data_IF_312888088889
#
_entry.id   IF_312888088889
#
_cell.length_a   1.000
_cell.length_b   1.000
_cell.length_c   1.000
_cell.angle_alpha   90.00
_cell.angle_beta   90.00
_cell.angle_gamma   90.00
#
_symmetry.space_group_name_H-M   'P 1'
#
loop_
_entity.id
_entity.type
_entity.pdbx_description
1 polymer ?
#
# COMPACT_ATOMS: atom_id res chain seq x y z
N UNK A 1 -4.95 -28.71 -1.02
CA UNK A 1 -5.67 -27.00 -0.97
C UNK A 1 -5.51 -27.09 0.38
N UNK A 2 -6.23 -28.34 1.44
CA UNK A 2 -6.37 -28.21 2.79
C UNK A 2 -4.90 -28.22 3.41
N UNK A 3 -3.96 -28.70 2.75
CA UNK A 3 -2.75 -28.92 3.47
C UNK A 3 -1.73 -27.42 3.35
N UNK A 4 -1.83 -26.76 2.30
CA UNK A 4 -1.51 -25.45 2.12
C UNK A 4 -2.15 -24.46 2.82
N UNK A 5 -3.56 -24.40 3.29
CA UNK A 5 -4.24 -23.65 4.21
C UNK A 5 -4.10 -23.57 4.80
N UNK A 6 -3.56 -24.30 5.60
CA UNK A 6 -2.72 -25.30 7.02
C UNK A 6 -1.46 -24.33 7.04
N UNK A 7 -0.66 -24.05 6.31
CA UNK A 7 0.53 -23.75 6.06
C UNK A 7 0.33 -22.09 5.87
N UNK A 8 -0.08 -21.31 5.19
CA UNK A 8 -1.10 -20.11 5.47
C UNK A 8 -1.29 -20.22 6.80
N UNK A 9 -1.98 -20.54 7.18
CA UNK A 9 -2.56 -20.20 8.73
C UNK A 9 -1.33 -20.45 9.46
N UNK A 10 -0.11 -21.25 9.56
CA UNK A 10 1.05 -20.92 10.77
C UNK A 10 1.85 -20.05 10.38
N UNK A 11 1.78 -19.38 8.90
CA UNK A 11 1.89 -18.22 8.74
C UNK A 11 2.04 -16.88 9.22
N UNK A 12 0.55 -17.13 9.20
CA UNK A 12 -0.16 -15.51 9.32
C UNK A 12 0.35 -15.45 11.13
N UNK A 13 0.09 -17.25 11.95
CA UNK A 13 0.12 -16.67 13.17
C UNK A 13 1.52 -16.40 13.63
N UNK A 14 2.88 -16.67 12.53
CA UNK A 14 3.97 -16.31 12.67
C UNK A 14 4.01 -14.95 12.90
N UNK A 15 3.46 -14.33 11.58
CA UNK A 15 3.52 -12.80 11.37
C UNK A 15 3.19 -12.10 12.72
N UNK A 16 1.89 -12.61 13.01
CA UNK A 16 1.33 -11.96 14.37
C UNK A 16 2.19 -12.37 15.35
N UNK A 17 2.84 -13.35 15.56
CA UNK A 17 4.07 -13.60 16.86
C UNK A 17 4.73 -12.96 16.29
N UNK A 18 5.66 -12.34 15.47
CA UNK A 18 6.70 -11.66 15.49
C UNK A 18 6.36 -10.32 15.64
N UNK A 19 5.04 -9.55 15.28
CA UNK A 19 4.69 -8.53 15.93
C UNK A 19 5.05 -8.14 17.20
N UNK A 20 4.27 -8.99 17.26
CA UNK A 20 3.70 -9.08 19.24
C UNK A 20 5.42 -8.97 19.95
N UNK A 21 6.12 -9.70 19.53
CA UNK A 21 7.48 -10.40 20.54
C UNK A 21 8.70 -9.25 20.01
N UNK A 22 8.48 -8.31 18.65
CA UNK A 22 9.36 -7.38 18.76
C UNK A 22 9.30 -6.08 19.55
N UNK A 23 10.15 -5.99 20.64
CA UNK A 23 10.22 -5.02 21.59
C UNK A 23 11.53 -4.77 22.05
N UNK A 24 11.97 -3.58 22.37
CA UNK A 24 13.15 -2.77 22.89
C UNK A 24 12.89 -1.93 23.75
N UNK A 25 13.13 -3.00 25.09
CA UNK A 25 13.18 -2.70 26.28
C UNK A 25 11.23 -3.29 26.56
N UNK A 26 10.69 -2.42 26.74
CA UNK A 26 9.24 -2.64 27.86
C UNK A 26 8.86 -2.20 25.82
N UNK A 27 8.88 -1.52 25.38
CA UNK A 27 8.22 -0.74 24.46
C UNK A 27 8.15 -1.75 23.21
N UNK A 28 7.44 -2.35 22.53
CA UNK A 28 6.24 -2.61 21.62
C UNK A 28 6.87 -1.91 20.37
N UNK A 29 7.32 -2.33 19.07
CA UNK A 29 8.18 -1.67 18.10
C UNK A 29 6.71 -2.09 16.60
N UNK A 30 6.11 -2.92 16.43
CA UNK A 30 5.38 -3.88 15.33
C UNK A 30 4.01 -3.78 15.67
N UNK A 31 3.24 -3.86 16.86
CA UNK A 31 2.06 -3.39 17.21
C UNK A 31 1.18 -2.42 17.23
N UNK A 32 2.10 -1.44 16.47
CA UNK A 32 0.95 -0.28 15.94
C UNK A 32 0.97 0.74 17.47
N UNK A 33 1.63 -0.06 18.52
CA UNK A 33 1.31 1.54 19.70
C UNK A 33 2.84 1.97 19.90
N UNK A 34 3.57 1.54 18.90
CA UNK A 34 5.16 2.35 18.77
C UNK A 34 4.59 3.98 18.44
N UNK A 35 3.96 4.41 17.54
CA UNK A 35 3.20 5.47 17.06
C UNK A 35 4.64 6.65 16.01
N UNK A 36 4.76 7.88 16.46
CA UNK A 36 5.91 8.22 16.20
C UNK A 36 6.36 8.43 17.43
N UNK A 37 7.76 8.45 17.32
CA UNK A 37 8.30 9.13 18.58
C UNK A 37 9.38 10.06 17.92
N UNK A 38 9.49 10.65 18.48
CA UNK A 38 10.48 11.85 18.57
C UNK A 38 12.07 11.73 19.13
N UNK A 39 13.04 11.46 18.48
CA UNK A 39 14.51 11.90 18.75
C UNK A 39 15.21 12.87 19.22
N UNK A 40 15.18 13.52 20.04
CA UNK A 40 16.26 14.64 20.13
C UNK A 40 17.42 14.40 20.12
N UNK A 41 18.65 14.51 18.77
CA UNK A 41 19.63 14.45 18.25
C UNK A 41 20.71 16.01 18.51
N UNK A 42 20.00 16.79 18.52
CA UNK A 42 21.01 17.79 18.52
C UNK A 42 21.26 18.76 19.89
N UNK A 43 21.45 19.93 20.26
CA UNK A 43 21.87 20.88 21.09
C UNK A 43 20.64 22.09 21.10
N UNK A 44 20.65 22.22 20.11
CA UNK A 44 19.02 22.90 19.99
C UNK A 44 18.19 23.06 19.88
N UNK A 45 16.67 23.65 20.64
CA UNK A 45 15.49 23.11 20.38
C UNK A 45 15.12 22.85 19.08
N UNK A 46 14.30 21.61 18.51
CA UNK A 46 13.91 21.20 17.11
C UNK A 46 14.84 20.86 16.18
N UNK A 47 15.95 20.15 16.90
CA UNK A 47 16.92 19.28 15.93
C UNK A 47 16.85 17.99 16.28
N UNK A 48 15.53 17.29 15.99
CA UNK A 48 14.88 15.84 15.86
C UNK A 48 14.69 15.56 14.83
N UNK A 49 15.13 14.07 15.05
CA UNK A 49 14.42 12.75 14.22
C UNK A 49 13.23 12.11 14.18
N UNK A 50 12.19 12.31 13.97
CA UNK A 50 10.72 11.51 14.32
C UNK A 50 10.75 10.00 13.59
N UNK A 51 10.90 8.80 13.99
CA UNK A 51 10.81 7.26 13.34
C UNK A 51 9.49 6.82 13.79
N UNK A 52 8.79 6.51 12.97
CA UNK A 52 7.00 6.35 12.61
C UNK A 52 8.07 4.81 12.52
N UNK A 53 6.85 3.74 13.23
CA UNK A 53 6.30 2.45 12.82
C UNK A 53 5.12 2.04 12.83
N UNK A 54 4.90 1.38 12.12
CA UNK A 54 3.30 0.65 11.71
C UNK A 54 3.09 -0.09 12.24
N UNK A 55 1.73 -0.80 12.30
CA UNK A 55 1.28 -2.00 12.65
C UNK A 55 1.53 -3.43 11.47
N UNK A 56 2.18 -4.08 12.22
CA UNK A 56 2.64 -5.22 10.84
C UNK A 56 2.24 -6.25 11.27
N UNK A 57 1.19 -6.98 11.86
CA UNK A 57 0.40 -8.03 12.49
C UNK A 57 -0.57 -8.32 11.44
N UNK A 58 -0.53 -9.73 11.10
CA UNK A 58 -1.72 -9.72 9.88
C UNK A 58 -2.90 -9.79 9.70
N UNK A 59 -3.42 -9.02 11.14
CA UNK A 59 -4.76 -8.18 11.17
C UNK A 59 -4.37 -7.15 10.94
N UNK A 60 -3.57 -6.13 10.40
CA UNK A 60 -3.20 -4.99 10.07
C UNK A 60 -2.76 -4.92 8.73
N UNK A 61 -2.17 -5.89 8.54
CA UNK A 61 -1.75 -5.41 6.68
C UNK A 61 -2.24 -5.87 5.99
N UNK A 62 -2.26 -5.87 4.65
CA UNK A 62 -3.11 -6.50 4.07
C UNK A 62 -3.43 -5.32 2.54
N UNK A 63 -4.47 -5.89 1.70
CA UNK A 63 -5.10 -4.94 0.81
C UNK A 63 -6.03 -3.85 1.21
N UNK A 64 -6.11 -2.99 0.90
CA UNK A 64 -7.14 -1.95 0.47
C UNK A 64 -8.09 -2.39 -0.14
N UNK A 65 -9.11 -2.94 -0.57
CA UNK A 65 -10.14 -2.71 -1.60
C UNK A 65 -11.50 -2.78 -1.65
N UNK A 66 -11.60 -1.52 -2.80
CA UNK A 66 -12.84 -1.11 -3.25
C UNK A 66 -13.64 -1.94 -4.04
N UNK A 67 -14.68 -3.17 -3.72
CA UNK A 67 -15.56 -3.76 -4.65
C UNK A 67 -16.60 -3.14 -5.00
N UNK A 68 -17.20 -3.16 -5.93
CA UNK A 68 -18.77 -3.19 -5.92
C UNK A 68 -19.13 -3.14 -7.59
N UNK A 69 -20.46 -3.89 -7.77
CA UNK A 69 -21.50 -3.17 -8.78
C UNK A 69 -22.07 -1.62 -8.69
N UNK A 70 -21.69 -0.94 -9.77
CA UNK A 70 -22.59 0.42 -9.57
C UNK A 70 -24.10 0.15 -10.52
N UNK A 71 -24.30 1.59 -10.44
CA UNK A 71 -25.51 1.47 -11.10
C UNK A 71 -25.75 1.13 -12.42
N UNK A 72 -24.52 0.64 -12.98
CA UNK A 72 -24.24 0.56 -14.40
C UNK A 72 -23.47 -0.47 -14.85
N UNK A 73 -22.51 -0.53 -14.43
CA UNK A 73 -21.32 -1.59 -14.21
C UNK A 73 -21.47 -2.73 -12.90
N UNK A 74 -21.37 -3.91 -13.65
CA UNK A 74 -21.82 -5.03 -12.77
C UNK A 74 -23.71 -5.48 -13.40
N UNK A 75 -24.15 -4.44 -13.87
CA UNK A 75 -25.71 -4.60 -14.46
C UNK A 75 -25.75 -5.83 -15.52
N UNK A 76 -26.95 -5.82 -15.52
CA UNK A 76 -27.20 -7.18 -16.41
C UNK A 76 -28.76 -6.63 -17.06
N UNK A 77 -28.43 -6.33 -18.41
CA UNK A 77 -29.50 -5.44 -19.13
C UNK A 77 -30.24 -6.32 -20.32
N UNK A 78 -31.15 -6.55 -20.37
CA UNK A 78 -31.80 -8.22 -21.03
C UNK A 78 -33.29 -7.33 -21.63
N UNK A 79 -33.61 -6.67 -22.48
CA UNK A 79 -32.66 -5.94 -23.32
C UNK A 79 -31.53 -5.17 -23.18
N UNK A 80 -30.92 -5.15 -23.82
CA UNK A 80 -29.66 -4.34 -24.25
C UNK A 80 -28.21 -4.52 -24.46
N UNK A 81 -27.88 -4.00 -25.51
CA UNK A 81 -26.23 -4.52 -26.23
C UNK A 81 -25.10 -3.79 -25.28
N UNK A 82 -23.93 -4.24 -25.10
CA UNK A 82 -23.17 -4.49 -24.08
C UNK A 82 -22.75 -3.06 -24.06
N UNK A 83 -22.27 -2.17 -25.41
CA UNK A 83 -22.41 -0.97 -25.46
C UNK A 83 -22.93 0.53 -24.99
N UNK A 84 -24.63 -0.34 -25.09
CA UNK A 84 -25.52 0.52 -24.87
C UNK A 84 -25.64 0.21 -22.81
N UNK A 85 -25.23 -0.41 -22.53
CA UNK A 85 -24.90 -0.96 -20.55
C UNK A 85 -24.30 -0.62 -20.27
N UNK A 86 -22.72 -0.40 -21.02
CA UNK A 86 -21.40 0.06 -20.16
C UNK A 86 -22.11 2.02 -20.17
N UNK A 87 -22.40 2.37 -20.57
CA UNK A 87 -22.62 3.89 -20.68
C UNK A 87 -23.13 4.51 -19.56
N UNK A 88 -21.69 5.42 -19.34
CA UNK A 88 -22.05 6.10 -17.95
C UNK A 88 -22.08 7.89 -18.36
N UNK A 89 -22.29 8.49 -17.31
CA UNK A 89 -22.30 9.61 -16.83
C UNK A 89 -20.30 10.52 -17.55
N UNK A 90 -20.04 11.13 -18.25
CA UNK A 90 -18.91 11.68 -17.97
C UNK A 90 -18.50 12.75 -16.94
N UNK A 91 -17.20 12.12 -16.72
CA UNK A 91 -16.50 12.96 -15.28
C UNK A 91 -15.21 12.83 -15.77
N UNK A 92 -14.99 14.24 -16.02
CA UNK A 92 -13.87 15.01 -16.30
C UNK A 92 -12.86 15.10 -15.24
N UNK A 93 -13.31 14.67 -14.08
CA UNK A 93 -12.48 14.73 -12.74
C UNK A 93 -12.81 13.94 -11.70
N UNK A 94 -12.95 12.59 -11.94
CA UNK A 94 -12.60 11.68 -10.94
C UNK A 94 -11.61 11.33 -10.68
N UNK A 95 -11.81 11.51 -9.25
CA UNK A 95 -10.38 11.83 -8.24
C UNK A 95 -10.22 10.77 -7.26
N UNK A 96 -8.92 9.96 -7.75
CA UNK A 96 -8.33 8.64 -7.05
C UNK A 96 -7.24 9.54 -6.36
N UNK A 97 -7.53 9.23 -5.04
CA UNK A 97 -6.10 9.56 -4.28
C UNK A 97 -5.82 10.79 -3.95
N UNK A 98 -6.34 11.41 -4.87
CA UNK A 98 -6.07 13.14 -5.04
C UNK A 98 -6.32 13.33 -6.46
N UNK A 99 -5.75 12.73 -7.14
CA UNK A 99 -5.06 12.59 -8.82
C UNK A 99 -6.44 12.07 -9.77
N UNK A 100 -6.56 13.54 -10.38
CA UNK A 100 -8.06 13.42 -11.52
C UNK A 100 -7.62 12.46 -12.04
N UNK A 101 -8.96 11.57 -12.48
CA UNK A 101 -8.79 10.76 -13.75
C UNK A 101 -9.79 11.15 -14.65
N UNK A 102 -9.71 11.71 -15.91
CA UNK A 102 -11.06 11.89 -16.95
C UNK A 102 -11.64 11.02 -17.67
N UNK A 103 -12.83 10.65 -17.30
CA UNK A 103 -13.83 9.91 -17.95
C UNK A 103 -14.67 9.95 -18.75
N UNK A 104 -15.42 9.46 -20.09
CA UNK A 104 -15.61 9.47 -21.06
C UNK A 104 -17.32 8.69 -20.64
N UNK A 105 -18.15 9.01 -21.40
CA UNK A 105 -19.44 8.27 -21.42
C UNK A 105 -19.58 7.09 -22.18
N UNK A 106 -18.09 6.58 -22.67
CA UNK A 106 -18.55 5.46 -23.45
C UNK A 106 -17.35 4.25 -22.66
N UNK A 107 -16.89 4.90 -21.60
CA UNK A 107 -15.39 3.78 -21.00
C UNK A 107 -16.40 2.55 -20.02
N UNK A 108 -16.05 2.01 -20.89
CA UNK A 108 -16.43 0.60 -20.32
C UNK A 108 -15.98 0.35 -18.99
N UNK A 109 -16.38 -0.33 -17.85
CA UNK A 109 -15.00 -1.17 -16.66
C UNK A 109 -13.53 -1.25 -17.24
N UNK A 110 -13.59 -1.71 -18.11
CA UNK A 110 -12.09 -2.25 -18.57
C UNK A 110 -11.28 -0.50 -19.58
N UNK A 111 -11.94 0.49 -20.01
CA UNK A 111 -11.67 1.54 -20.19
C UNK A 111 -11.64 2.53 -18.98
N UNK A 112 -12.56 2.63 -17.85
CA UNK A 112 -12.23 3.05 -16.71
C UNK A 112 -10.85 2.83 -15.88
N UNK A 113 -10.86 1.20 -15.99
CA UNK A 113 -9.29 0.51 -15.00
C UNK A 113 -8.10 1.47 -16.12
N UNK A 114 -8.30 0.91 -17.31
CA UNK A 114 -6.84 1.81 -18.00
C UNK A 114 -6.75 2.46 -17.51
N UNK A 115 -7.41 3.85 -16.93
CA UNK A 115 -7.28 5.25 -17.16
C UNK A 115 -7.01 5.39 -15.73
N UNK A 116 -7.54 5.00 -14.56
CA UNK A 116 -6.88 4.90 -13.58
C UNK A 116 -5.83 3.91 -13.52
N UNK A 117 -5.46 3.17 -13.93
CA UNK A 117 -4.10 2.65 -13.68
C UNK A 117 -2.66 3.63 -14.50
N UNK A 118 -3.22 4.25 -15.56
CA UNK A 118 -1.94 4.92 -16.36
C UNK A 118 -1.75 6.85 -15.31
N UNK A 119 -2.75 7.25 -14.45
CA UNK A 119 -2.74 7.89 -14.18
C UNK A 119 -2.42 8.05 -12.68
N UNK A 120 -1.40 6.82 -12.41
CA UNK A 120 -0.52 6.82 -11.74
C UNK A 120 -0.80 7.06 -9.81
N UNK A 121 -2.12 6.60 -9.87
CA UNK A 121 -2.83 7.25 -8.74
C UNK A 121 -2.12 6.54 -7.01
N UNK A 122 -1.56 5.05 -7.23
CA UNK A 122 -1.01 4.33 -6.04
C UNK A 122 -2.15 3.38 -5.90
N UNK A 123 -2.94 3.58 -7.01
CA UNK A 123 -4.20 1.89 -7.01
C UNK A 123 -4.23 1.56 -8.42
N UNK A 124 -4.23 -0.04 -8.10
CA UNK A 124 -4.28 -0.42 -8.90
C UNK A 124 -5.88 -1.24 -9.84
N UNK A 125 -6.21 -0.74 -10.80
CA UNK A 125 -7.58 -1.30 -11.16
C UNK A 125 -8.00 -1.99 -12.31
N UNK A 126 -8.83 -3.00 -12.11
CA UNK A 126 -9.20 -4.13 -12.78
C UNK A 126 -10.52 -4.10 -12.98
N UNK A 127 -11.03 -4.39 -14.59
CA UNK A 127 -12.33 -4.76 -14.37
C UNK A 127 -12.66 -6.70 -14.60
N UNK A 128 -13.68 -6.61 -14.05
CA UNK A 128 -13.63 -8.46 -13.42
C UNK A 128 -15.38 -8.41 -13.73
N UNK A 129 -15.27 -9.23 -14.99
CA UNK A 129 -16.72 -9.98 -14.95
C UNK A 129 -16.08 -11.47 -14.24
N UNK A 130 -17.57 -11.07 -13.71
CA UNK A 130 -18.29 -12.72 -12.98
C UNK A 130 -19.47 -13.10 -13.20
N UNK A 131 -19.96 -14.11 -13.88
CA UNK A 131 -20.96 -14.49 -14.49
C UNK A 131 -21.75 -15.19 -14.47
N UNK A 132 -22.36 -15.97 -13.87
CA UNK A 132 -22.91 -17.45 -14.23
C UNK A 132 -24.21 -17.82 -15.56
N UNK A 133 -23.72 -18.58 -16.51
CA UNK A 133 -24.15 -18.65 -17.83
C UNK A 133 -25.00 -20.08 -17.63
N UNK A 134 -26.19 -20.08 -17.65
CA UNK A 134 -27.03 -21.32 -17.83
C UNK A 134 -28.35 -21.07 -18.49
N UNK A 135 -29.14 -22.51 -18.42
CA UNK A 135 -30.27 -22.52 -19.47
C UNK A 135 -30.04 -22.44 -20.91
N UNK A 136 -28.42 -22.70 -21.48
CA UNK A 136 -28.33 -23.04 -22.86
C UNK A 136 -28.60 -24.96 -23.33
N UNK A 137 -29.41 -24.47 -24.08
CA UNK A 137 -30.06 -25.78 -25.07
C UNK A 137 -29.30 -25.67 -26.47
N UNK A 138 -29.80 -26.97 -27.41
CA UNK A 138 -29.66 -27.17 -28.36
C UNK A 138 -30.33 -26.20 -29.29
N UNK A 139 -31.75 -25.33 -28.74
CA UNK A 139 -32.43 -24.24 -28.95
C UNK A 139 -31.91 -22.90 -29.33
N UNK A 140 -31.01 -22.79 -28.59
CA UNK A 140 -30.14 -21.55 -28.37
C UNK A 140 -29.22 -21.30 -29.55
N UNK A 141 -29.56 -20.42 -30.23
CA UNK A 141 -28.61 -19.70 -31.36
C UNK A 141 -28.38 -18.28 -31.49
N UNK A 142 -27.75 -17.59 -29.77
CA UNK A 142 -27.24 -16.23 -29.80
C UNK A 142 -25.50 -16.29 -30.02
N UNK A 143 -25.31 -15.92 -30.35
CA UNK A 143 -23.49 -15.25 -30.24
C UNK A 143 -23.19 -14.62 -29.21
N UNK A 144 -22.39 -15.78 -28.35
CA UNK A 144 -21.90 -14.82 -26.71
C UNK A 144 -20.41 -14.02 -27.69
N UNK A 145 -20.23 -13.41 -26.65
CA UNK A 145 -18.94 -12.18 -26.92
C UNK A 145 -18.50 -11.89 -25.90
N UNK A 146 -17.00 -11.76 -25.38
CA UNK A 146 -16.35 -11.93 -23.96
C UNK A 146 -15.09 -11.07 -24.68
N UNK A 147 -14.95 -9.83 -24.89
CA UNK A 147 -13.63 -9.08 -24.96
C UNK A 147 -13.57 -9.55 -26.44
N UNK A 148 -12.26 -9.12 -27.38
CA UNK A 148 -12.31 -10.27 -28.75
C UNK A 148 -12.72 -11.48 -29.02
N UNK A 149 -13.02 -12.27 -27.68
CA UNK A 149 -13.64 -13.57 -27.98
C UNK A 149 -15.10 -13.75 -28.28
N UNK A 150 -15.47 -15.05 -29.08
CA UNK A 150 -16.76 -15.23 -29.64
C UNK A 150 -17.31 -16.22 -29.77
N UNK A 151 -18.50 -16.86 -29.36
CA UNK A 151 -18.78 -17.93 -29.04
C UNK A 151 -20.41 -18.20 -29.48
N UNK A 152 -20.10 -19.02 -30.84
CA UNK A 152 -21.68 -19.37 -31.52
C UNK A 152 -22.43 -20.41 -30.85
N UNK A 153 -23.38 -19.94 -30.10
CA UNK A 153 -24.19 -21.36 -29.11
C UNK A 153 -24.70 -22.39 -30.31
N UNK A 154 -25.13 -22.07 -31.58
CA UNK A 154 -26.03 -22.94 -32.27
C UNK A 154 -24.81 -24.29 -32.64
N UNK A 155 -23.20 -23.90 -32.81
CA UNK A 155 -22.07 -25.01 -33.10
C UNK A 155 -21.94 -25.80 -31.74
N UNK A 156 -22.27 -25.79 -30.57
CA UNK A 156 -22.35 -26.15 -29.72
C UNK A 156 -23.68 -27.13 -29.19
N UNK A 157 -24.45 -26.52 -29.39
CA UNK A 157 -25.73 -27.50 -29.25
C UNK A 157 -26.12 -28.12 -28.25
N UNK A 158 -26.10 -27.36 -27.45
CA UNK A 158 -26.70 -27.37 -26.04
C UNK A 158 -25.40 -28.09 -25.01
N UNK A 159 -24.33 -28.05 -25.88
CA UNK A 159 -23.22 -28.78 -24.78
C UNK A 159 -22.15 -27.81 -23.82
N UNK A 160 -22.83 -27.34 -22.93
CA UNK A 160 -22.41 -26.88 -21.54
C UNK A 160 -20.69 -27.10 -21.51
N UNK A 161 -20.08 -28.79 -21.49
CA UNK A 161 -18.84 -29.05 -21.17
C UNK A 161 -17.79 -28.51 -21.78
N UNK A 162 -18.10 -28.59 -23.53
CA UNK A 162 -17.37 -28.40 -24.55
C UNK A 162 -17.46 -26.34 -24.67
N UNK A 163 -18.42 -26.04 -24.13
CA UNK A 163 -18.41 -24.56 -24.11
C UNK A 163 -17.05 -24.17 -22.95
N UNK A 164 -17.13 -24.26 -22.58
CA UNK A 164 -16.54 -24.34 -20.95
C UNK A 164 -15.11 -24.71 -21.53
N UNK A 165 -14.69 -25.82 -21.85
CA UNK A 165 -13.58 -26.51 -23.00
C UNK A 165 -12.97 -25.26 -23.61
N UNK A 166 -13.46 -24.65 -24.07
CA UNK A 166 -12.98 -23.32 -25.15
C UNK A 166 -12.76 -22.34 -24.07
N UNK A 167 -14.01 -21.81 -24.05
CA UNK A 167 -13.43 -20.94 -22.33
C UNK A 167 -12.27 -20.69 -21.96
N UNK A 168 -11.90 -21.78 -21.55
CA UNK A 168 -10.85 -21.98 -20.65
C UNK A 168 -9.34 -22.26 -21.30
N UNK A 169 -9.56 -22.82 -22.91
CA UNK A 169 -8.22 -22.38 -23.97
C UNK A 169 -8.42 -21.13 -24.22
N UNK A 170 -9.31 -20.55 -24.46
CA UNK A 170 -8.96 -18.96 -24.33
C UNK A 170 -8.26 -18.30 -23.81
N UNK A 171 -8.67 -18.48 -22.55
CA UNK A 171 -7.74 -18.00 -20.93
C UNK A 171 -8.35 -17.78 -19.81
N UNK A 172 -9.99 -17.49 -20.11
CA UNK A 172 -11.16 -17.50 -19.24
C UNK A 172 -10.87 -18.19 -17.97
N UNK A 173 -11.01 -18.36 -16.94
CA UNK A 173 -11.72 -18.89 -15.52
C UNK A 173 -13.00 -19.10 -15.60
N UNK A 174 -13.41 -20.55 -16.34
CA UNK A 174 -14.57 -21.02 -16.40
C UNK A 174 -14.86 -22.86 -15.98
N UNK A 175 -15.61 -22.86 -15.24
CA UNK A 175 -16.13 -24.08 -14.03
C UNK A 175 -17.31 -24.26 -14.71
N UNK A 176 -17.42 -25.65 -15.39
CA UNK A 176 -18.94 -26.07 -15.70
C UNK A 176 -19.64 -26.92 -13.99
N UNK A 177 -20.52 -27.01 -13.85
CA UNK A 177 -21.34 -27.99 -12.76
C UNK A 177 -22.51 -28.18 -13.76
N UNK A 178 -22.30 -29.39 -13.81
CA UNK A 178 -23.12 -30.18 -13.91
C UNK A 178 -24.90 -30.41 -13.09
N UNK A 179 -24.71 -29.91 -12.15
CA UNK A 179 -26.02 -30.05 -11.15
C UNK A 179 -26.76 -28.77 -11.65
N UNK A 180 -28.24 -29.14 -11.40
CA UNK A 180 -29.36 -28.02 -11.68
C UNK A 180 -29.43 -27.58 -12.96
N UNK A 181 -29.18 -28.90 -14.07
CA UNK A 181 -29.39 -28.42 -15.75
C UNK A 181 -28.54 -27.99 -15.93
N UNK A 182 -27.24 -27.77 -15.21
CA UNK A 182 -25.82 -27.13 -16.54
C UNK A 182 -25.59 -25.66 -16.23
N UNK A 183 -24.35 -25.64 -15.56
CA UNK A 183 -24.24 -24.16 -15.54
C UNK A 183 -22.56 -23.88 -15.68
N UNK A 184 -22.24 -22.77 -16.37
CA UNK A 184 -20.78 -22.19 -16.39
C UNK A 184 -20.92 -21.02 -15.45
N UNK A 185 -20.13 -21.65 -14.65
CA UNK A 185 -19.38 -20.19 -13.67
C UNK A 185 -18.06 -19.48 -14.51
N UNK A 186 -18.27 -18.19 -14.75
CA UNK A 186 -17.59 -17.36 -16.15
C UNK A 186 -16.57 -16.33 -15.20
N UNK A 187 -15.48 -16.43 -15.43
CA UNK A 187 -14.47 -14.88 -14.80
C UNK A 187 -13.76 -14.71 -15.84
N UNK A 188 -13.81 -13.00 -15.98
CA UNK A 188 -12.76 -12.78 -16.97
C UNK A 188 -12.04 -11.60 -16.61
N UNK A 189 -11.18 -11.10 -16.19
CA UNK A 189 -10.45 -9.87 -16.20
C UNK A 189 -10.12 -8.90 -17.41
N UNK A 190 -10.12 -7.95 -17.23
CA UNK A 190 -10.09 -6.82 -18.29
C UNK A 190 -10.48 -6.71 -19.44
N UNK A 191 -11.73 -7.11 -19.20
CA UNK A 191 -13.01 -6.91 -20.41
C UNK A 191 -14.15 -6.19 -20.00
N UNK A 192 -14.81 -5.13 -20.79
CA UNK A 192 -16.12 -4.31 -20.47
C UNK A 192 -17.16 -5.58 -19.77
N UNK A 193 -17.38 -6.41 -20.36
CA UNK A 193 -18.14 -7.41 -19.98
C UNK A 193 -18.33 -8.53 -21.05
N UNK A 194 -19.74 -9.19 -20.70
CA UNK A 194 -19.87 -10.05 -21.65
C UNK A 194 -21.39 -9.49 -22.36
N UNK A 195 -21.80 -10.01 -23.98
CA UNK A 195 -22.94 -9.73 -24.67
C UNK A 195 -23.24 -10.90 -25.03
N UNK A 196 -24.69 -11.41 -25.22
CA UNK A 196 -25.27 -12.55 -26.54
C UNK A 196 -25.91 -11.85 -27.55
N UNK A 197 -25.66 -11.26 -28.70
CA UNK A 197 -25.97 -10.97 -30.00
C UNK A 197 -27.22 -12.04 -30.10
N UNK A 198 -28.47 -11.57 -30.45
CA UNK A 198 -29.76 -12.38 -30.83
C UNK A 198 -29.09 -12.39 -32.17
N UNK A 199 -28.95 -13.49 -33.22
CA UNK A 199 -29.28 -13.70 -34.29
C UNK A 199 -30.56 -13.33 -35.19
N UNK A 200 -30.43 -12.91 -36.52
CA UNK A 200 -31.77 -11.76 -36.86
C UNK A 200 -32.87 -12.71 -37.83
N UNK A 201 -31.99 -14.13 -37.62
CA UNK A 201 -33.17 -15.03 -38.35
C UNK A 201 -33.17 -16.46 -37.50
N UNK A 202 -33.61 -16.69 -36.14
CA UNK A 202 -33.88 -17.49 -34.93
C UNK A 202 -33.38 -16.60 -33.50
N UNK A 203 -34.73 -16.58 -33.23
CA UNK A 203 -34.89 -16.64 -31.80
C UNK A 203 -33.96 -17.02 -31.35
N UNK A 204 -33.27 -16.41 -29.96
CA UNK A 204 -32.58 -17.60 -28.93
C UNK A 204 -33.70 -17.48 -28.63
N UNK A 205 -33.65 -19.28 -28.28
CA UNK A 205 -35.17 -19.91 -27.27
C UNK A 205 -34.76 -19.06 -25.99
N UNK A 206 -35.55 -18.64 -25.43
CA UNK A 206 -35.62 -18.08 -24.02
C UNK A 206 -35.41 -18.66 -22.65
N UNK A 207 -34.13 -19.23 -23.13
CA UNK A 207 -33.48 -20.06 -21.72
C UNK A 207 -32.35 -20.01 -21.32
N UNK A 208 -31.25 -19.11 -22.10
CA UNK A 208 -29.76 -18.73 -22.18
C UNK A 208 -29.92 -17.38 -20.80
N UNK A 209 -29.52 -18.05 -19.65
CA UNK A 209 -29.64 -16.80 -18.81
C UNK A 209 -27.78 -16.24 -18.82
N UNK A 210 -27.77 -14.90 -18.33
CA UNK A 210 -26.62 -14.62 -17.64
C UNK A 210 -26.96 -14.24 -16.16
N UNK A 211 -26.60 -14.81 -14.98
CA UNK A 211 -27.12 -15.16 -13.61
C UNK A 211 -28.01 -15.47 -13.31
N UNK A 212 -29.20 -14.95 -13.16
CA UNK A 212 -30.59 -14.94 -12.81
C UNK A 212 -31.65 -14.56 -14.08
N UNK A 213 -30.70 -13.89 -15.08
CA UNK A 213 -31.61 -12.94 -15.77
C UNK A 213 -31.98 -13.99 -17.11
N UNK A 214 -32.79 -13.87 -17.91
CA UNK A 214 -33.09 -14.47 -18.86
C UNK A 214 -32.64 -13.83 -20.03
N UNK A 215 -31.89 -14.30 -21.44
CA UNK A 215 -31.36 -13.49 -22.06
C UNK A 215 -32.65 -13.41 -23.32
N UNK A 216 -33.18 -11.98 -23.93
CA UNK A 216 -34.08 -11.39 -24.14
C UNK A 216 -34.16 -12.40 -25.91
N UNK A 217 -35.30 -11.81 -26.69
CA UNK A 217 -35.19 -11.85 -28.10
C UNK A 217 -33.86 -10.70 -28.78
N UNK A 218 -33.62 -10.22 -27.88
CA UNK A 218 -32.85 -9.25 -28.58
C UNK A 218 -31.12 -9.37 -27.98
N UNK A 219 -30.27 -8.52 -27.97
CA UNK A 219 -29.06 -8.41 -27.85
C UNK A 219 -29.76 -8.11 -25.96
N UNK A 220 -28.79 -8.66 -25.37
CA UNK A 220 -28.74 -8.89 -23.58
C UNK A 220 -26.85 -8.60 -23.21
N UNK A 221 -26.66 -8.10 -22.15
CA UNK A 221 -24.88 -8.31 -22.03
C UNK A 221 -25.39 -8.11 -20.27
N UNK A 222 -23.98 -8.07 -19.34
CA UNK A 222 -23.65 -8.11 -18.34
C UNK A 222 -22.40 -7.22 -18.13
N UNK A 223 -22.41 -5.90 -17.61
CA UNK A 223 -20.95 -5.43 -17.79
C UNK A 223 -20.39 -5.85 -16.69
N UNK A 224 -18.43 -5.76 -16.83
CA UNK A 224 -17.81 -6.10 -15.77
C UNK A 224 -18.18 -5.15 -14.33
N UNK A 225 -17.82 -5.45 -12.99
CA UNK A 225 -17.62 -4.55 -12.38
C UNK A 225 -16.23 -3.92 -11.92
N UNK A 226 -15.59 -2.91 -11.74
CA UNK A 226 -14.86 -1.95 -11.16
C UNK A 226 -13.95 -2.70 -9.60
N UNK A 227 -12.81 -3.49 -9.70
CA UNK A 227 -12.05 -3.33 -8.53
C UNK A 227 -11.16 -2.09 -8.51
N UNK A 228 -10.73 -1.91 -7.20
CA UNK A 228 -9.70 -1.29 -6.29
C UNK A 228 -9.15 -1.77 -5.61
N UNK A 229 -7.77 -1.79 -5.62
CA UNK A 229 -7.03 -2.44 -4.87
C UNK A 229 -5.97 -1.30 -4.68
N UNK A 230 -5.39 -1.09 -3.50
CA UNK A 230 -3.82 -0.80 -2.99
C UNK A 230 -3.19 -0.77 -1.72
N UNK A 231 -1.81 -0.93 -1.74
CA UNK A 231 -1.37 -0.79 -0.01
C UNK A 231 -1.75 0.07 0.92
N UNK A 232 -2.19 1.64 0.19
CA UNK A 232 -2.70 2.18 0.97
C UNK A 232 -4.30 2.32 0.90
N UNK A 233 -5.12 3.19 2.10
CA UNK A 233 -6.15 3.47 1.73
C UNK A 233 -6.31 4.27 0.60
N UNK A 234 -7.91 3.60 0.17
CA UNK A 234 -8.32 4.57 -1.22
C UNK A 234 -9.15 5.72 -0.81
N UNK A 235 -9.40 6.92 -1.16
CA UNK A 235 -10.05 7.63 -1.29
C UNK A 235 -10.40 7.91 -2.76
N UNK A 236 -11.97 7.82 -2.61
CA UNK A 236 -12.43 8.15 -3.91
C UNK A 236 -13.74 9.51 -3.55
N UNK A 237 -13.45 10.13 -4.87
CA UNK A 237 -14.47 11.04 -4.93
C UNK A 237 -14.97 11.43 -6.73
N UNK A 238 -15.87 11.90 -7.17
CA UNK A 238 -16.47 12.25 -8.24
C UNK A 238 -18.14 12.29 -8.57
N UNK A 239 -18.39 12.98 -9.67
CA UNK A 239 -19.66 13.16 -10.09
C UNK A 239 -20.28 11.01 -11.24
N UNK A 240 -19.47 10.67 -11.20
CA UNK A 240 -19.53 9.20 -11.41
C UNK A 240 -19.77 7.56 -10.88
N UNK A 241 -19.13 8.36 -9.79
CA UNK A 241 -19.46 7.34 -8.44
C UNK A 241 -19.63 6.07 -8.53
N UNK A 242 -21.50 6.73 -8.39
CA UNK A 242 -22.11 5.83 -7.85
C UNK A 242 -22.59 5.00 -9.29
N UNK A 243 -22.70 5.60 -10.36
CA UNK A 243 -22.29 4.42 -11.84
C UNK A 243 -21.17 3.12 -11.56
N UNK A 244 -20.55 3.43 -11.66
CA UNK A 244 -19.02 2.51 -11.55
C UNK A 244 -18.77 1.86 -10.38
N UNK A 245 -18.84 2.25 -9.31
CA UNK A 245 -18.68 1.49 -7.84
C UNK A 245 -19.78 0.92 -6.98
N UNK A 246 -20.89 1.85 -6.79
CA UNK A 246 -22.05 1.81 -6.46
C UNK A 246 -22.42 2.48 -5.37
N UNK A 247 -23.70 2.36 -4.28
CA UNK A 247 -24.56 3.04 -3.56
C UNK A 247 -24.25 2.72 -2.29
N UNK A 248 -22.84 3.17 -1.70
CA UNK A 248 -22.20 3.25 -0.38
C UNK A 248 -21.53 4.74 -0.27
N UNK A 249 -20.57 4.95 -1.82
CA UNK A 249 -19.86 6.20 -1.64
C UNK A 249 -20.33 7.40 -1.93
N UNK A 250 -21.04 8.07 -1.47
CA UNK A 250 -21.71 9.24 -1.58
C UNK A 250 -20.61 10.40 -2.18
N UNK A 251 -20.22 10.94 -2.79
CA UNK A 251 -19.53 12.00 -3.51
C UNK A 251 -18.69 12.49 -2.49
N UNK A 252 -18.42 12.27 -1.19
CA UNK A 252 -17.32 12.53 -0.96
C UNK A 252 -16.70 11.55 0.14
N UNK A 253 -15.81 10.84 -0.75
CA UNK A 253 -14.93 10.18 0.32
C UNK A 253 -15.89 8.72 0.86
N UNK A 254 -15.32 7.65 -0.33
CA UNK A 254 -15.42 6.33 0.17
C UNK A 254 -14.36 6.21 0.41
N UNK A 255 -13.82 5.23 1.17
CA UNK A 255 -12.69 4.64 1.74
C UNK A 255 -12.74 3.39 1.52
N UNK A 256 -11.51 2.75 1.04
CA UNK A 256 -11.50 0.93 0.54
C UNK A 256 -11.69 0.01 1.94
N UNK A 257 -12.29 -0.95 2.08
CA UNK A 257 -12.39 -1.98 3.34
C UNK A 257 -10.94 -2.84 2.99
N UNK A 258 -10.30 -3.03 4.30
CA UNK A 258 -9.05 -3.10 4.57
C UNK A 258 -9.27 -5.36 4.39
N UNK A 259 -8.86 -5.70 3.25
CA UNK A 259 -8.66 -7.29 3.34
C UNK A 259 -7.48 -7.33 3.93
N UNK A 260 -7.58 -7.71 5.05
CA UNK A 260 -6.37 -8.46 6.36
C UNK A 260 -5.42 -9.48 5.60
N UNK A 261 -4.17 -9.84 5.65
CA UNK A 261 -3.43 -10.86 6.19
C UNK A 261 -3.68 -12.25 6.74
N UNK A 262 -4.53 -11.60 7.86
CA UNK A 262 -5.63 -12.80 8.71
C UNK A 262 -6.37 -13.53 7.68
N UNK A 263 -7.20 -12.75 7.17
CA UNK A 263 -8.22 -13.50 6.21
C UNK A 263 -7.86 -14.17 4.99
N UNK A 264 -6.78 -14.06 4.51
CA UNK A 264 -6.60 -14.84 3.33
C UNK A 264 -7.38 -16.63 3.55
N UNK A 265 -7.84 -16.67 2.80
CA UNK A 265 -8.35 -18.29 2.23
C UNK A 265 -8.24 -18.65 1.15
N UNK A 266 -7.46 -19.48 0.81
CA UNK A 266 -7.16 -20.52 -0.64
C UNK A 266 -7.48 -21.82 -0.99
N UNK A 267 -8.52 -22.19 0.97
CA UNK A 267 -9.22 -23.50 0.64
C UNK A 267 -10.39 -23.73 -0.89
N UNK A 268 -10.84 -22.48 -1.41
CA UNK A 268 -12.04 -22.90 -2.41
C UNK A 268 -11.99 -23.75 -3.19
N UNK A 269 -12.79 -24.30 -4.13
CA UNK A 269 -12.75 -24.61 -5.15
C UNK A 269 -12.27 -23.99 -6.39
N UNK A 270 -12.54 -22.94 -7.01
CA UNK A 270 -12.05 -21.98 -7.71
C UNK A 270 -10.72 -21.31 -7.86
N UNK A 271 -10.49 -19.94 -8.81
CA UNK A 271 -8.99 -19.66 -8.28
C UNK A 271 -9.27 -18.62 -7.69
N UNK A 272 -10.59 -17.82 -7.68
CA UNK A 272 -10.52 -16.44 -6.54
C UNK A 272 -9.70 -16.57 -5.61
N UNK A 273 -9.83 -17.17 -4.89
CA UNK A 273 -9.42 -17.37 -2.94
C UNK A 273 -7.47 -17.38 -3.24
N UNK A 274 -6.89 -17.52 -4.39
CA UNK A 274 -6.06 -17.83 -4.27
C UNK A 274 -5.43 -16.32 -5.04
N UNK A 275 -6.10 -15.90 -6.24
CA UNK A 275 -5.44 -14.83 -6.82
C UNK A 275 -6.29 -13.30 -5.68
N UNK A 276 -6.91 -13.38 -4.90
CA UNK A 276 -7.09 -12.45 -3.83
C UNK A 276 -6.37 -12.23 -2.56
N UNK A 277 -5.54 -13.83 -2.45
CA UNK A 277 -4.75 -14.06 -1.47
C UNK A 277 -3.29 -13.22 -2.33
N UNK A 278 -2.95 -13.43 -3.53
CA UNK A 278 -1.99 -13.05 -4.04
C UNK A 278 -1.74 -11.25 -4.06
N UNK A 279 -2.97 -10.85 -3.89
CA UNK A 279 -3.33 -9.42 -4.17
C UNK A 279 -2.98 -8.85 -3.02
N UNK A 280 -3.91 -9.38 -1.41
CA UNK A 280 -3.34 -9.13 -0.31
C UNK A 280 -1.81 -8.85 -0.03
N UNK A 281 -1.07 -10.23 -0.41
CA UNK A 281 0.08 -10.32 0.02
C UNK A 281 0.83 -9.60 -0.68
N UNK A 282 0.82 -8.61 -1.76
CA UNK A 282 1.38 -7.84 -2.52
C UNK A 282 1.12 -6.61 -2.13
N UNK A 283 -0.23 -6.34 -1.25
CA UNK A 283 -0.39 -5.14 -0.68
C UNK A 283 0.67 -5.13 0.15
N UNK A 284 0.51 -6.56 1.16
CA UNK A 284 1.22 -6.40 2.53
C UNK A 284 2.75 -6.02 2.70
N UNK A 285 3.40 -6.93 1.39
CA UNK A 285 4.75 -6.37 1.20
C UNK A 285 5.23 -5.20 0.63
N UNK A 286 4.11 -4.86 0.17
CA UNK A 286 4.29 -2.82 -0.13
C UNK A 286 4.43 -2.53 1.12
N UNK A 287 3.86 -2.34 1.69
CA UNK A 287 3.94 -1.84 2.97
C UNK A 287 4.73 -1.75 3.92
N UNK A 288 5.38 -3.70 4.32
CA UNK A 288 6.48 -3.82 4.69
C UNK A 288 7.47 -3.01 4.11
N UNK A 289 7.60 -2.89 2.69
CA UNK A 289 8.74 -2.42 2.17
C UNK A 289 8.31 -0.82 2.23
N UNK A 290 7.68 -0.33 2.32
CA UNK A 290 7.51 1.06 2.43
C UNK A 290 8.20 1.52 4.17
N UNK A 291 7.62 0.48 5.15
CA UNK A 291 8.25 0.76 6.92
C UNK A 291 9.76 0.58 6.43
N UNK A 292 10.45 -0.41 5.52
CA UNK A 292 11.48 -0.67 5.56
C UNK A 292 12.46 0.40 4.97
N UNK A 293 11.57 0.85 4.23
CA UNK A 293 12.48 2.21 3.24
C UNK A 293 12.27 3.68 4.16
N UNK A 294 11.48 3.92 4.96
CA UNK A 294 11.21 5.08 5.92
C UNK A 294 12.31 4.73 7.09
N UNK A 295 12.65 3.29 7.32
CA UNK A 295 13.52 2.88 8.38
C UNK A 295 14.77 3.26 8.00
N UNK A 296 15.34 2.82 6.79
CA UNK A 296 16.56 3.02 5.84
C UNK A 296 17.12 4.83 5.96
N UNK A 297 16.01 5.18 5.21
CA UNK A 297 16.69 6.60 5.44
C UNK A 297 16.41 7.27 6.90
N UNK A 298 15.75 6.88 7.96
CA UNK A 298 16.19 7.68 9.06
C UNK A 298 17.90 6.89 9.42
N UNK A 299 17.66 5.88 9.07
CA UNK A 299 19.45 5.51 9.59
C UNK A 299 20.21 5.88 8.87
N UNK A 300 20.21 6.39 7.60
CA UNK A 300 21.10 7.58 6.94
C UNK A 300 21.20 8.60 7.69
N UNK A 301 19.80 9.13 8.09
CA UNK A 301 19.64 10.04 9.00
C UNK A 301 20.80 10.71 10.16
N UNK A 302 20.02 9.65 10.61
CA UNK A 302 21.41 9.44 12.13
C UNK A 302 22.47 9.18 12.10
N UNK A 303 23.55 8.27 11.03
CA UNK A 303 24.57 8.02 10.60
C UNK A 303 25.41 9.47 10.35
N UNK A 304 25.01 10.42 9.51
CA UNK A 304 25.02 11.71 9.16
C UNK A 304 25.19 12.58 10.34
N UNK A 305 23.49 12.71 11.11
CA UNK A 305 24.19 13.37 12.52
C UNK A 305 24.42 13.25 13.48
N UNK A 306 24.82 11.62 13.30
CA UNK A 306 25.76 11.64 14.51
C UNK A 306 27.90 11.85 14.43
N UNK A 307 27.91 11.84 12.61
CA UNK A 307 28.81 12.22 11.87
C UNK A 307 29.32 13.45 12.48
N UNK A 308 27.94 14.44 12.20
CA UNK A 308 28.30 15.78 12.57
C UNK A 308 28.70 16.08 13.76
N UNK A 309 27.97 15.60 14.81
CA UNK A 309 27.61 15.89 16.18
C UNK A 309 29.49 15.54 16.89
N UNK A 310 29.78 14.40 15.84
CA UNK A 310 30.80 14.10 16.77
C UNK A 310 32.12 15.17 15.91
N UNK A 311 32.25 15.82 14.90
CA UNK A 311 33.07 16.95 14.45
C UNK A 311 32.62 17.94 15.35
N UNK A 312 31.06 18.49 16.02
CA UNK A 312 31.34 19.70 16.41
C UNK A 312 31.46 19.48 17.82
N UNK A 313 31.02 18.12 18.42
CA UNK A 313 32.34 18.01 20.18
C UNK A 313 33.29 17.98 20.02
N UNK A 314 34.15 17.49 18.94
CA UNK A 314 35.85 17.06 19.02
C UNK A 314 35.96 18.98 18.77
N UNK A 315 35.16 19.71 18.05
CA UNK A 315 35.91 21.42 17.92
C UNK A 315 35.68 22.14 18.72
N UNK A 316 34.44 21.55 20.25
CA UNK A 316 34.03 22.65 20.76
C UNK A 316 35.14 21.69 22.27
N UNK A 317 35.81 20.69 22.62
CA UNK A 317 36.25 20.22 22.96
C UNK A 317 37.77 20.79 23.06
N UNK A 318 37.89 20.69 21.72
CA UNK A 318 39.33 21.56 21.52
C UNK A 318 39.11 23.22 21.76
N UNK A 319 38.24 23.86 21.30
CA UNK A 319 38.26 25.48 21.74
C UNK A 319 37.79 25.57 23.68
N UNK A 320 37.58 24.22 24.22
CA UNK A 320 37.29 24.80 25.67
C UNK A 320 39.05 23.92 26.18
N UNK A 321 39.43 23.15 25.57
CA UNK A 321 40.84 23.36 25.49
C UNK A 321 41.97 24.37 25.99
N UNK A 322 41.42 25.04 24.63
CA UNK A 322 42.13 26.14 24.50
C UNK A 322 41.80 27.32 25.72
N UNK A 323 40.70 27.32 26.27
CA UNK A 323 40.25 28.33 27.35
C UNK A 323 40.54 27.87 28.49
N UNK A 324 40.07 26.32 28.90
CA UNK A 324 40.02 26.22 30.26
C UNK A 324 42.08 25.18 30.61
N UNK A 325 42.73 24.88 29.30
CA UNK A 325 43.41 24.32 29.97
C UNK A 325 45.14 25.55 29.45
N UNK A 326 45.42 25.03 30.42
CA UNK A 326 46.54 26.45 30.61
C UNK A 326 48.02 25.83 29.32
N UNK A 327 48.70 26.48 29.13
CA UNK A 327 50.03 26.47 28.11
C UNK A 327 51.07 26.03 29.15
N UNK A 328 51.36 24.87 29.79
CA UNK A 328 52.10 23.97 30.93
C UNK A 328 53.37 24.49 30.50
N UNK A 329 53.76 24.70 29.33
CA UNK A 329 55.12 25.52 29.14
C UNK A 329 55.22 27.33 29.63
N UNK A 330 54.05 27.86 29.29
CA UNK A 330 53.98 28.85 30.06
C UNK A 330 54.12 28.97 31.37
N UNK A 331 53.04 28.33 31.93
CA UNK A 331 52.65 28.46 33.63
C UNK A 331 53.56 27.74 34.18
N UNK A 332 54.38 26.91 33.49
CA UNK A 332 55.58 26.30 34.63
C UNK A 332 56.95 27.32 34.61
N UNK A 333 56.86 28.30 33.15
CA UNK A 333 57.76 29.08 33.53
C UNK A 333 57.93 30.44 34.58
N UNK A 334 56.39 31.00 34.32
CA UNK A 334 55.68 31.66 35.24
C UNK A 334 55.67 31.08 37.06
N UNK A 335 55.66 30.12 36.97
CA UNK A 335 55.75 29.07 38.33
C UNK A 335 57.17 29.65 38.98
N UNK A 336 58.23 28.80 38.11
CA UNK A 336 59.50 29.11 38.62
C UNK A 336 60.05 30.54 38.44
N UNK A 337 59.34 31.26 37.54
CA UNK A 337 60.05 32.57 37.70
C UNK A 337 59.30 33.13 39.34
N UNK A 338 58.04 33.14 39.77
CA UNK A 338 57.51 33.54 41.16
C UNK A 338 58.61 32.72 42.04
N UNK A 339 58.77 31.42 41.79
CA UNK A 339 59.50 30.97 42.92
C UNK A 339 61.02 31.74 43.05
N UNK A 340 61.95 31.96 42.26
CA UNK A 340 62.88 32.47 42.30
C UNK A 340 62.94 33.86 42.64
N UNK A 341 61.91 34.72 42.53
CA UNK A 341 61.54 35.79 42.68
C UNK A 341 60.94 36.09 44.38
N UNK A 342 60.18 35.15 44.89
CA UNK A 342 60.35 34.90 45.86
C UNK A 342 61.19 34.43 47.02
N UNK A 343 62.13 33.69 46.44
CA UNK A 343 63.65 33.13 47.08
C UNK A 343 64.32 34.56 46.90
N UNK A 344 64.40 35.28 45.88
CA UNK A 344 64.99 36.49 45.80
C UNK A 344 64.72 37.78 46.74
N UNK A 345 63.23 37.72 47.02
CA UNK A 345 62.62 38.76 47.85
C UNK A 345 63.03 38.59 49.10
N UNK A 346 62.81 37.17 49.53
CA UNK A 346 63.13 36.55 50.93
C UNK A 346 64.80 37.00 51.01
N UNK A 347 65.62 36.68 50.36
CA UNK A 347 67.28 37.32 50.51
C UNK A 347 67.28 38.38 50.64
N UNK A 348 67.13 38.99 49.89
CA UNK A 348 66.94 40.62 49.63
C UNK A 348 66.27 41.28 50.84
N UNK A 349 64.80 41.03 51.33
CA UNK A 349 64.32 41.24 52.85
C UNK A 349 65.30 41.11 53.51
N UNK A 350 65.68 39.91 53.71
CA UNK A 350 66.66 39.50 54.66
C UNK A 350 68.44 40.19 54.84
N UNK A 351 68.73 40.52 53.36
CA UNK A 351 69.76 41.68 53.64
C UNK A 351 69.29 42.72 53.96
N UNK A 352 68.35 43.29 52.92
CA UNK A 352 67.67 44.83 53.55
C UNK A 352 67.49 45.04 55.16
N UNK A 353 66.93 44.14 55.38
CA UNK A 353 67.06 43.93 56.80
C UNK A 353 68.01 44.39 58.17
N UNK A 354 69.65 43.73 57.62
CA UNK A 354 70.68 43.88 58.42
C UNK A 354 71.25 45.20 57.61
N UNK A 355 70.88 45.97 57.05
CA UNK A 355 71.71 47.08 56.59
C UNK A 355 71.46 48.41 57.38
N UNK A 356 69.45 48.12 57.51
CA UNK A 356 69.15 49.51 58.83
C UNK A 356 69.79 48.74 60.46
N UNK A 357 70.27 47.93 60.59
CA UNK A 357 70.49 47.03 61.92
C UNK A 357 72.24 47.69 61.93
N UNK A 358 73.37 47.19 60.59
CA UNK A 358 74.55 47.84 60.57
C UNK A 358 74.34 49.11 60.95
N UNK A 359 73.26 50.26 60.10
CA UNK A 359 73.68 51.69 60.43
C UNK A 359 73.10 51.95 62.01
N UNK A 360 72.10 51.73 62.51
CA UNK A 360 72.06 51.44 63.95
C UNK A 360 72.96 51.07 65.11
N UNK A 361 73.99 50.23 64.61
CA UNK A 361 75.60 49.81 65.21
C UNK A 361 76.65 51.07 64.80
N UNK A 362 76.35 51.78 64.41
CA UNK A 362 77.07 53.13 63.94
C UNK A 362 76.42 54.10 64.91
N UNK A 363 75.27 54.48 64.86
CA UNK A 363 74.70 55.43 65.69
C UNK A 363 74.84 55.19 67.53
N UNK A 364 74.85 53.85 67.83
CA UNK A 364 75.03 53.93 69.31
C UNK A 364 76.46 53.85 69.84
#
# INVERSE_FOLDING_TARGET
>A
RAALQKEVGALQQELTRISETTKFGATSLLDGTFGTKQFQVGSNANETINVSLGNMAADAIGAYDVEGAGSVFGDVAAPGNLAANETITADPNLNINGTGVPILATDGADGVADKINAAATGVTATAKLEVTLSGITSADNATINIGEDSYDLAAYGGDMERLTEDLVADGYDAVYDSAAGGSIALKAEGVGGIEAIAETSGTPAGTLKFDAVTVATADSSKTSELHLTSPDKIGISGTTVDEILGGSITGTGGEGELTTVEDIDISGTTSVGAQSAIQTIDAALAQIDSQRADLGAVQNRFSHTISNLSNVAENVSASRSRIEDTDFASETATMTKNQILQQAGTTILAQSNQLPQAALSLLG
#
